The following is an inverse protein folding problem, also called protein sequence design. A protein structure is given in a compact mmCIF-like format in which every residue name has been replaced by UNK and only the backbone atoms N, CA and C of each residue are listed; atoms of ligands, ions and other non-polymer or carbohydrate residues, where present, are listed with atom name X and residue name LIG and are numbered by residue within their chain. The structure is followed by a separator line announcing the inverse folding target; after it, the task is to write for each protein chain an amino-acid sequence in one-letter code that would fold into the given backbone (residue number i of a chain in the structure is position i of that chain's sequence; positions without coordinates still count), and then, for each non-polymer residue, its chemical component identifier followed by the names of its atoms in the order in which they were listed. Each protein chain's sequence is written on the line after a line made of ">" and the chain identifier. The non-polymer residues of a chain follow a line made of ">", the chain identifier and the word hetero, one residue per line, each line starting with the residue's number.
data_IF_090221271229
#
_entry.id   IF_090221271229
#
_cell.length_a   1.000
_cell.length_b   1.000
_cell.length_c   1.000
_cell.angle_alpha   90.00
_cell.angle_beta   90.00
_cell.angle_gamma   90.00
#
_symmetry.space_group_name_H-M   'P 1'
#
loop_
_entity.id
_entity.type
_entity.pdbx_description
1 polymer ?
#
# COMPACT_ATOMS: atom_id res chain seq x y z
N UNK A 1 -26.89 5.91 -19.18
CA UNK A 1 -25.72 7.06 -19.19
C UNK A 1 -25.12 6.17 -18.50
N UNK A 2 -23.69 6.04 -19.58
CA UNK A 2 -22.94 4.28 -19.08
C UNK A 2 -21.44 4.96 -18.65
N UNK A 3 -21.52 4.66 -17.15
CA UNK A 3 -19.90 4.49 -16.41
C UNK A 3 -18.80 5.11 -17.40
N UNK A 4 -18.73 6.57 -17.89
CA UNK A 4 -17.18 6.58 -18.77
C UNK A 4 -16.00 7.28 -17.78
N UNK A 5 -17.04 7.59 -16.33
CA UNK A 5 -16.04 8.02 -14.74
C UNK A 5 -15.59 6.39 -14.29
N UNK A 6 -15.86 5.26 -14.62
CA UNK A 6 -15.18 4.25 -13.84
C UNK A 6 -13.82 4.02 -14.42
N UNK A 7 -13.53 3.91 -15.38
CA UNK A 7 -12.17 3.52 -16.53
C UNK A 7 -11.12 4.57 -15.85
N UNK A 8 -11.71 5.76 -15.98
CA UNK A 8 -10.81 7.31 -15.56
C UNK A 8 -10.19 7.37 -13.83
N UNK A 9 -11.20 6.49 -13.03
CA UNK A 9 -10.86 6.76 -11.51
C UNK A 9 -10.03 5.06 -11.39
N UNK A 10 -10.26 4.14 -12.03
CA UNK A 10 -8.96 2.83 -12.02
C UNK A 10 -8.19 3.24 -12.58
N UNK A 11 -7.99 4.26 -13.74
CA UNK A 11 -6.37 4.60 -14.08
C UNK A 11 -5.72 5.52 -13.21
N UNK A 12 -6.77 6.39 -12.61
CA UNK A 12 -5.74 7.46 -11.70
C UNK A 12 -5.48 6.42 -10.24
N UNK A 13 -6.27 5.20 -10.04
CA UNK A 13 -5.91 4.69 -8.46
C UNK A 13 -4.38 3.97 -8.86
N UNK A 14 -4.10 3.51 -10.39
CA UNK A 14 -3.27 3.07 -10.75
C UNK A 14 -1.82 3.56 -11.05
N UNK A 15 -1.71 4.69 -11.69
CA UNK A 15 -0.88 5.76 -11.28
C UNK A 15 -0.96 6.21 -9.74
N UNK A 16 -2.05 6.76 -8.78
CA UNK A 16 -1.19 7.03 -7.71
C UNK A 16 -0.53 5.83 -7.13
N UNK A 17 -1.29 4.72 -6.96
CA UNK A 17 -0.70 3.35 -6.33
C UNK A 17 0.57 3.37 -6.80
N UNK A 18 1.05 3.47 -8.51
CA UNK A 18 2.87 3.22 -8.81
C UNK A 18 3.64 4.35 -8.24
N UNK A 19 3.14 5.63 -8.22
CA UNK A 19 3.97 6.31 -7.46
C UNK A 19 4.41 6.36 -6.13
N UNK A 20 3.44 6.26 -5.51
CA UNK A 20 3.48 6.05 -3.51
C UNK A 20 3.91 4.38 -3.72
N UNK A 21 3.88 4.19 -4.64
CA UNK A 21 5.23 2.50 -4.36
C UNK A 21 6.64 2.52 -5.20
N UNK A 22 6.69 3.44 -5.81
CA UNK A 22 7.90 3.63 -6.24
C UNK A 22 8.18 4.74 -5.26
N UNK A 23 8.40 6.01 -4.61
CA UNK A 23 8.33 6.68 -3.49
C UNK A 23 8.91 5.53 -2.04
N UNK A 24 8.21 4.51 -1.65
CA UNK A 24 8.48 4.31 -0.53
C UNK A 24 9.30 2.78 -1.38
N UNK A 25 9.83 2.76 -2.83
CA UNK A 25 10.80 1.64 -3.01
C UNK A 25 12.19 2.26 -2.76
N UNK A 26 12.11 3.76 -3.26
CA UNK A 26 13.33 4.77 -3.49
C UNK A 26 13.24 4.94 -1.91
N UNK A 27 12.93 5.26 -1.09
CA UNK A 27 13.45 4.83 0.09
C UNK A 27 13.82 3.74 0.78
N UNK A 28 13.49 2.09 0.66
CA UNK A 28 14.34 1.35 0.95
C UNK A 28 15.14 0.96 0.76
N UNK A 29 15.54 1.30 -0.54
CA UNK A 29 16.61 1.48 -1.27
C UNK A 29 17.96 2.14 -0.81
N UNK A 30 17.12 3.42 -0.28
CA UNK A 30 18.08 4.21 0.27
C UNK A 30 18.33 3.44 1.50
N UNK A 31 17.58 3.39 3.02
CA UNK A 31 18.03 2.78 4.03
C UNK A 31 19.04 1.29 3.88
N UNK A 32 18.76 0.50 2.57
CA UNK A 32 19.30 -0.23 1.74
C UNK A 32 20.90 0.35 1.97
N UNK A 33 20.94 1.00 1.41
CA UNK A 33 22.29 1.71 0.82
C UNK A 33 22.73 2.25 1.95
N UNK A 34 22.29 2.90 2.76
CA UNK A 34 22.66 3.34 4.30
C UNK A 34 23.63 2.24 5.30
N UNK A 35 23.05 1.32 4.96
CA UNK A 35 22.86 -0.13 5.74
C UNK A 35 24.35 -0.83 5.27
N UNK A 36 24.87 -0.11 4.54
CA UNK A 36 26.08 -0.91 4.41
C UNK A 36 27.23 0.03 5.00
N UNK A 37 27.15 1.54 5.40
CA UNK A 37 27.39 1.92 6.21
C UNK A 37 28.12 3.31 5.58
N UNK A 38 27.51 3.47 3.82
CA UNK A 38 27.86 4.84 3.41
C UNK A 38 26.66 5.79 3.78
N UNK A 39 27.63 7.30 4.00
CA UNK A 39 27.06 8.13 4.37
C UNK A 39 26.24 9.26 3.55
N UNK A 40 26.44 9.18 2.23
CA UNK A 40 25.77 9.99 1.42
C UNK A 40 24.26 10.42 1.79
N UNK A 41 24.10 11.94 1.59
CA UNK A 41 24.59 12.78 1.07
C UNK A 41 25.15 13.30 2.34
N UNK A 42 25.72 12.87 3.20
CA UNK A 42 26.70 13.91 4.35
C UNK A 42 28.15 12.72 3.86
N UNK A 43 29.05 13.70 5.03
CA UNK A 43 30.32 13.18 5.14
C UNK A 43 30.63 12.17 6.12
N UNK A 44 29.78 12.38 7.11
CA UNK A 44 29.79 11.65 8.27
C UNK A 44 28.31 10.90 8.76
N UNK A 45 28.34 9.85 9.10
CA UNK A 45 27.41 9.33 10.08
C UNK A 45 26.38 9.93 10.91
N UNK A 46 27.02 10.89 11.47
CA UNK A 46 26.30 12.10 12.55
C UNK A 46 25.95 13.37 11.89
N UNK A 47 25.95 13.77 10.64
CA UNK A 47 26.18 14.57 10.03
C UNK A 47 24.68 13.89 9.19
N UNK A 48 24.94 12.15 8.96
CA UNK A 48 23.47 12.09 8.02
C UNK A 48 22.36 12.05 8.98
N UNK A 49 22.50 11.88 10.51
CA UNK A 49 22.14 11.88 11.44
C UNK A 49 21.16 12.89 11.81
N UNK A 50 21.61 14.09 12.06
CA UNK A 50 21.02 15.20 12.48
C UNK A 50 20.65 15.78 11.19
N UNK A 51 21.02 15.82 9.74
CA UNK A 51 20.31 15.85 8.68
C UNK A 51 19.16 15.55 8.42
N UNK A 52 19.12 14.06 8.65
CA UNK A 52 17.56 13.20 8.46
C UNK A 52 16.89 13.52 9.99
N UNK A 53 17.20 13.38 11.27
CA UNK A 53 15.85 12.99 12.25
C UNK A 53 16.52 14.12 13.72
N UNK A 54 17.61 15.18 12.99
CA UNK A 54 17.76 16.00 14.00
C UNK A 54 17.92 15.63 15.20
N UNK A 55 18.73 14.60 15.41
CA UNK A 55 19.21 13.65 16.79
C UNK A 55 20.29 12.66 16.28
N UNK A 56 20.78 12.61 17.26
CA UNK A 56 21.99 11.59 17.04
C UNK A 56 21.28 9.68 17.43
N UNK A 57 21.19 9.44 16.26
CA UNK A 57 20.48 8.06 15.85
C UNK A 57 21.55 7.15 15.57
N UNK A 58 21.59 6.02 15.63
CA UNK A 58 22.80 4.80 14.93
C UNK A 58 22.17 4.72 13.59
N UNK A 59 22.58 4.94 12.32
CA UNK A 59 22.54 4.69 11.24
C UNK A 59 22.77 2.86 11.06
N UNK A 60 22.93 2.02 11.75
CA UNK A 60 23.30 0.61 11.78
C UNK A 60 22.12 -0.45 11.15
N UNK A 61 22.93 -1.69 10.38
CA UNK A 61 22.07 -2.68 9.76
C UNK A 61 20.96 -3.30 10.80
N UNK A 62 20.90 -3.40 12.19
CA UNK A 62 19.90 -3.71 13.11
C UNK A 62 18.79 -2.85 12.96
N UNK A 63 18.93 -1.64 12.75
CA UNK A 63 17.72 -0.66 12.68
C UNK A 63 17.40 -0.68 11.17
N UNK A 64 18.23 -0.36 10.16
CA UNK A 64 18.00 0.52 8.92
C UNK A 64 17.28 -0.68 8.00
N UNK A 65 17.79 -2.10 8.19
CA UNK A 65 16.64 -3.52 7.29
C UNK A 65 15.76 -3.80 7.86
N UNK A 66 14.91 -3.74 9.20
CA UNK A 66 13.98 -3.86 9.28
C UNK A 66 13.03 -2.78 8.81
N UNK A 67 13.56 -1.35 9.02
CA UNK A 67 12.77 -0.35 8.05
C UNK A 67 12.89 -0.75 6.52
N UNK A 68 13.84 -0.93 6.13
CA UNK A 68 13.55 -1.36 4.21
C UNK A 68 13.16 -2.65 3.91
N UNK A 69 12.62 -3.29 4.87
CA UNK A 69 11.63 -4.30 4.92
C UNK A 69 10.51 -4.30 5.23
N UNK A 70 10.04 -3.27 6.37
CA UNK A 70 8.84 -2.33 6.53
C UNK A 70 8.24 -1.50 5.20
N UNK A 71 8.96 -0.90 4.28
CA UNK A 71 8.97 0.31 3.43
C UNK A 71 8.98 -0.73 2.05
N UNK A 72 9.34 -1.45 2.00
CA UNK A 72 9.70 -2.80 0.84
C UNK A 72 7.61 -3.61 1.12
N UNK A 73 7.73 -3.58 1.94
CA UNK A 73 6.53 -4.58 2.15
C UNK A 73 5.40 -3.35 2.10
N UNK A 74 5.26 -2.92 2.45
CA UNK A 74 4.48 -1.42 2.29
C UNK A 74 4.19 -1.53 1.04
N UNK A 75 5.53 -0.83 -0.01
CA UNK A 75 5.36 -0.81 -1.44
C UNK A 75 4.58 -1.99 -1.76
N UNK A 76 4.91 -3.12 -2.05
CA UNK A 76 4.25 -3.89 -2.40
C UNK A 76 2.72 -4.55 -2.14
N UNK A 77 2.06 -3.89 -0.90
CA UNK A 77 1.30 -4.29 -0.78
C UNK A 77 0.35 -2.84 -1.07
N UNK A 78 0.58 -1.61 -1.19
CA UNK A 78 0.15 -0.35 -2.28
C UNK A 78 -0.12 -0.61 -3.47
N UNK A 79 1.05 -1.36 -4.35
CA UNK A 79 1.42 -1.73 -5.10
C UNK A 79 0.05 -3.00 -5.98
N UNK A 80 0.61 -3.45 -5.56
CA UNK A 80 -0.57 -5.34 -5.59
C UNK A 80 -2.22 -4.37 -5.37
N UNK A 81 -2.60 -3.72 -4.29
CA UNK A 81 -3.70 -2.91 -4.05
C UNK A 81 -4.32 -2.13 -5.27
N UNK A 82 -3.23 -1.40 -5.89
CA UNK A 82 -3.62 -0.68 -6.72
C UNK A 82 -4.18 -1.26 -8.33
N UNK A 83 -3.60 -2.10 -8.03
CA UNK A 83 -3.73 -3.49 -9.20
C UNK A 83 -4.41 -4.36 -9.28
N UNK A 84 -5.12 -4.38 -7.71
CA UNK A 84 -6.42 -5.28 -7.60
C UNK A 84 -6.18 -6.73 -7.32
N UNK A 85 -4.70 -6.63 -7.01
CA UNK A 85 -4.26 -8.11 -7.23
C UNK A 85 -4.83 -8.85 -5.97
N UNK A 86 -4.84 -10.35 -6.12
CA UNK A 86 -5.30 -11.13 -4.42
C UNK A 86 -6.46 -11.66 -4.36
N UNK A 87 -6.74 -12.08 -3.18
CA UNK A 87 -7.96 -12.36 -2.85
C UNK A 87 -8.32 -11.27 -1.66
N UNK A 88 -10.10 -11.63 -0.91
CA UNK A 88 -10.32 -10.67 -0.38
C UNK A 88 -9.57 -10.06 0.91
N UNK A 89 -9.15 -11.38 1.74
CA UNK A 89 -8.00 -10.98 2.87
C UNK A 89 -6.64 -10.27 2.56
N UNK A 90 -6.27 -10.84 1.36
CA UNK A 90 -4.79 -10.01 0.96
C UNK A 90 -5.47 -8.75 0.58
N UNK A 91 -6.24 -8.16 -0.27
CA UNK A 91 -6.83 -6.64 -0.50
C UNK A 91 -7.47 -6.05 0.86
N UNK A 92 -7.72 -6.76 2.10
CA UNK A 92 -8.45 -5.95 2.84
C UNK A 92 -6.38 -5.79 3.97
N UNK A 93 -5.89 -6.76 3.85
CA UNK A 93 -4.47 -6.17 4.18
C UNK A 93 -3.89 -5.17 3.67
N UNK A 94 -3.56 -5.30 2.48
CA UNK A 94 -2.77 -4.26 1.49
C UNK A 94 -3.72 -2.85 1.62
N UNK A 95 -4.92 -2.74 2.08
CA UNK A 95 -5.99 -1.59 2.20
C UNK A 95 -5.79 -0.96 3.36
N UNK A 96 -4.88 -1.81 4.61
CA UNK A 96 -5.04 -1.46 6.06
C UNK A 96 -3.49 -0.92 5.74
N UNK A 97 -2.20 -1.53 4.82
CA UNK A 97 -1.26 -1.11 4.66
C UNK A 97 -0.87 0.33 3.91
N UNK A 98 -2.00 0.52 3.62
CA UNK A 98 -1.99 1.75 2.32
C UNK A 98 -2.43 3.10 3.00
N UNK A 99 -3.35 2.65 4.08
CA UNK A 99 -3.95 3.61 4.88
C UNK A 99 -2.95 3.88 6.38
N UNK A 100 -1.96 3.00 6.36
CA UNK A 100 -0.84 3.12 7.31
C UNK A 100 0.24 4.29 6.88
N UNK A 101 0.42 3.59 5.56
CA UNK A 101 1.77 4.44 5.14
C UNK A 101 0.88 5.52 4.92
N UNK A 102 -0.84 5.79 4.72
CA UNK A 102 -0.89 7.19 4.52
C UNK A 102 -1.38 8.33 5.88
N UNK A 103 -1.40 7.44 7.24
CA UNK A 103 -1.37 8.40 8.42
C UNK A 103 0.40 8.19 9.10
N UNK A 104 1.13 7.59 8.57
CA UNK A 104 2.43 7.78 8.97
C UNK A 104 2.93 9.23 7.78
N UNK A 105 2.55 9.15 6.49
CA UNK A 105 2.90 10.44 6.08
C UNK A 105 2.16 11.92 6.87
N UNK A 106 0.74 11.78 7.18
CA UNK A 106 0.47 12.45 7.50
C UNK A 106 1.14 13.54 8.95
N UNK A 107 1.37 12.27 9.67
CA UNK A 107 2.14 12.59 10.89
C UNK A 107 3.28 13.22 10.88
N UNK A 108 4.04 12.97 9.51
CA UNK A 108 5.29 13.78 9.56
C UNK A 108 5.03 14.83 8.60
N UNK A 109 4.12 15.03 7.58
CA UNK A 109 3.93 16.22 7.23
C UNK A 109 3.56 17.60 8.48
N UNK A 110 2.76 17.08 9.24
CA UNK A 110 2.11 17.63 10.79
C UNK A 110 2.72 18.46 11.05
N UNK A 111 4.26 17.32 11.70
CA UNK A 111 5.84 17.89 12.37
C UNK A 111 6.64 18.67 11.37
N UNK A 112 6.38 18.63 10.04
CA UNK A 112 7.13 19.62 9.36
C UNK A 112 6.52 20.88 9.10
N UNK A 113 5.39 20.82 9.06
CA UNK A 113 4.44 22.52 9.63
C UNK A 113 4.55 22.86 10.61
N UNK A 114 4.39 22.07 11.49
CA UNK A 114 5.06 22.78 13.23
C UNK A 114 6.22 23.01 13.30
N UNK A 115 7.20 22.40 12.41
CA UNK A 115 8.43 23.24 12.72
C UNK A 115 8.49 24.43 11.89
N UNK A 116 7.62 24.84 10.86
CA UNK A 116 7.68 25.81 9.86
C UNK A 116 7.22 26.81 10.33
N UNK A 117 6.60 27.15 11.76
CA UNK A 117 6.22 27.66 12.94
C UNK A 117 6.86 27.60 13.72
N UNK A 118 8.31 27.55 13.40
CA UNK A 118 9.35 27.59 14.82
C UNK A 118 9.21 27.08 15.82
N UNK A 119 8.53 25.49 15.84
CA UNK A 119 8.13 24.55 17.26
C UNK A 119 9.36 23.85 17.26
N UNK A 120 10.19 23.84 18.06
CA UNK A 120 10.95 23.09 18.11
C UNK A 120 11.94 22.38 17.51
N UNK A 121 12.48 23.56 16.04
CA UNK A 121 13.46 23.25 14.77
C UNK A 121 14.29 24.85 15.21
N UNK A 122 15.51 24.12 14.59
CA UNK A 122 16.27 25.91 14.49
C UNK A 122 16.53 25.48 13.05
N UNK A 123 15.78 26.95 12.72
CA UNK A 123 15.87 27.36 11.62
C UNK A 123 17.48 27.62 10.69
N UNK A 124 18.15 27.68 11.52
CA UNK A 124 20.04 27.79 10.68
C UNK A 124 20.83 26.21 10.47
N UNK A 125 19.28 25.54 10.73
CA UNK A 125 20.11 23.56 10.53
C UNK A 125 19.75 23.57 8.86
N UNK A 126 20.71 22.18 8.37
CA UNK A 126 20.09 21.87 7.48
C UNK A 126 18.95 20.98 7.13
N UNK A 127 19.03 20.37 8.36
CA UNK A 127 17.52 18.92 8.78
C UNK A 127 16.78 20.76 8.21
N UNK A 128 16.03 21.80 8.93
CA UNK A 128 14.75 22.59 8.46
C UNK A 128 14.61 22.60 7.71
N UNK A 129 15.80 23.10 6.37
CA UNK A 129 15.62 23.51 5.25
C UNK A 129 15.02 22.09 4.35
N UNK A 130 15.81 21.10 4.74
CA UNK A 130 15.60 20.06 3.70
C UNK A 130 13.53 19.52 3.98
N UNK A 131 13.57 19.45 5.51
CA UNK A 131 12.27 19.26 5.67
C UNK A 131 11.27 19.61 5.55
N UNK A 132 11.35 21.52 5.08
CA UNK A 132 10.34 22.53 5.03
C UNK A 132 10.45 21.87 3.44
N UNK A 133 11.31 22.34 2.72
CA UNK A 133 11.21 22.01 1.04
C UNK A 133 10.66 20.75 0.47
N UNK A 134 11.65 20.36 1.13
CA UNK A 134 11.44 18.62 0.18
C UNK A 134 10.57 17.33 1.07
N UNK A 135 10.70 17.07 2.13
CA UNK A 135 10.02 16.03 2.87
C UNK A 135 8.89 16.35 3.72
N UNK A 136 8.46 17.39 3.46
CA UNK A 136 7.29 18.15 3.55
C UNK A 136 6.22 18.24 2.92
N UNK A 137 6.62 18.48 1.78
CA UNK A 137 5.87 18.42 0.39
C UNK A 137 5.61 17.15 0.18
N UNK A 138 6.76 16.33 -0.06
CA UNK A 138 6.54 14.93 0.05
C UNK A 138 5.64 14.01 0.40
N UNK A 139 6.12 14.25 2.14
CA UNK A 139 4.52 13.83 2.84
C UNK A 139 2.99 13.92 2.50
N UNK A 140 2.68 15.38 2.25
CA UNK A 140 1.38 15.64 2.18
C UNK A 140 1.03 15.07 0.55
N UNK A 141 1.90 15.29 -0.41
CA UNK A 141 1.14 14.74 -1.81
C UNK A 141 0.96 13.43 -2.13
N UNK A 142 2.20 12.56 -1.25
CA UNK A 142 2.31 11.06 -1.32
C UNK A 142 1.08 10.90 -0.64
N UNK A 143 0.99 11.18 0.70
CA UNK A 143 0.07 10.73 1.90
C UNK A 143 -1.29 11.06 1.75
N UNK A 144 -1.85 12.40 0.86
CA UNK A 144 -3.02 12.35 -0.24
C UNK A 144 -3.26 11.52 -1.03
N UNK A 145 -2.27 11.18 -1.87
CA UNK A 145 -2.26 9.82 -2.71
C UNK A 145 -2.80 8.62 -2.18
N UNK A 146 -2.27 8.42 -1.04
CA UNK A 146 -2.20 6.96 -0.14
C UNK A 146 -3.97 6.78 0.33
N UNK A 147 -4.04 8.34 1.20
CA UNK A 147 -5.54 8.56 1.53
C UNK A 147 -6.78 8.09 0.37
N UNK A 148 -6.67 8.93 -0.57
CA UNK A 148 -7.53 8.47 -2.19
C UNK A 148 -7.60 7.74 -2.39
N UNK A 149 -6.13 6.55 -2.38
CA UNK A 149 -6.15 5.40 -2.60
C UNK A 149 -7.24 4.22 -1.84
N UNK A 150 -6.75 4.29 -0.47
CA UNK A 150 -7.06 3.96 0.76
C UNK A 150 -8.68 4.13 0.51
N UNK A 151 -9.18 5.13 0.30
CA UNK A 151 -10.66 5.41 0.60
C UNK A 151 -11.24 5.28 -0.58
N UNK A 152 -10.52 4.99 -1.76
CA UNK A 152 -11.60 4.47 -2.94
C UNK A 152 -11.89 2.94 -3.07
N UNK A 153 -11.30 1.85 -2.14
CA UNK A 153 -12.30 0.54 -1.97
C UNK A 153 -13.39 0.49 -0.89
N UNK A 154 -13.33 1.24 -0.20
CA UNK A 154 -14.70 0.99 0.54
C UNK A 154 -16.02 1.75 -0.37
N UNK A 155 -15.93 1.87 -1.40
CA UNK A 155 -17.08 2.27 -2.25
C UNK A 155 -17.27 1.38 -2.92
N UNK A 156 -17.02 0.21 -2.97
CA UNK A 156 -17.41 -1.00 -3.87
C UNK A 156 -17.93 -2.43 -2.60
N UNK A 157 -17.69 -1.96 -1.70
CA UNK A 157 -18.38 -3.21 -0.84
C UNK A 157 -19.72 -2.81 -0.70
N UNK A 158 -20.46 -1.88 -0.87
CA UNK A 158 -22.05 -2.02 -0.71
C UNK A 158 -22.97 -1.77 -1.82
N UNK A 159 -23.20 -3.11 -2.62
CA UNK A 159 -23.70 -2.98 -3.54
C UNK A 159 -24.84 -3.52 -2.13
N UNK A 160 -25.97 -2.68 -2.30
CA UNK A 160 -27.57 -3.40 -1.44
C UNK A 160 -27.72 -4.95 -2.06
N UNK A 161 -27.71 -6.14 -1.04
CA UNK A 161 -28.27 -6.96 -1.79
C UNK A 161 -29.62 -6.60 -2.22
N UNK A 162 -29.90 -6.83 -3.24
CA UNK A 162 -31.29 -7.14 -3.81
C UNK A 162 -31.95 -7.94 -3.35
N UNK A 163 -32.66 -7.33 -1.67
CA UNK A 163 -33.73 -7.81 -1.16
C UNK A 163 -34.58 -8.94 -2.13
N UNK A 164 -34.30 -9.89 -1.68
CA UNK A 164 -35.68 -10.63 -2.26
C UNK A 164 -36.89 -10.27 -2.01
N UNK A 165 -37.69 -9.72 -3.13
CA UNK A 165 -38.73 -9.89 -2.73
C UNK A 165 -39.50 -10.85 -2.75
N UNK A 166 -39.59 -11.24 -1.48
CA UNK A 166 -40.60 -12.08 -0.98
C UNK A 166 -42.06 -12.30 -1.85
N UNK A 167 -41.69 -12.57 -3.10
CA UNK A 167 -42.90 -13.20 -4.11
C UNK A 167 -44.03 -13.37 -3.34
N UNK A 168 -45.27 -12.91 -2.72
CA UNK A 168 -46.20 -13.81 -2.11
C UNK A 168 -46.74 -14.41 -2.73
N UNK A 169 -46.27 -15.67 -2.00
CA UNK A 169 -46.94 -17.13 -2.43
C UNK A 169 -47.78 -17.44 -4.14
N UNK A 170 -47.22 -18.53 -4.84
CA UNK A 170 -47.58 -19.37 -5.17
C UNK A 170 -47.27 -20.85 -4.87
N UNK A 171 -48.24 -21.25 -3.90
CA UNK A 171 -48.67 -22.75 -3.45
C UNK A 171 -48.89 -23.19 -4.74
N UNK A 172 -48.63 -24.24 -5.05
CA UNK A 172 -48.80 -25.65 -5.07
C UNK A 172 -47.77 -26.55 -6.87
N UNK A 173 -47.81 -27.62 -6.48
CA UNK A 173 -46.88 -28.13 -7.10
C UNK A 173 -45.90 -29.27 -6.95
N UNK A 174 -46.63 -30.44 -5.84
CA UNK A 174 -45.84 -31.40 -6.12
C UNK A 174 -46.19 -32.42 -7.11
N UNK A 175 -44.43 -32.89 -7.68
CA UNK A 175 -44.01 -34.24 -8.55
C UNK A 175 -42.76 -33.78 -8.91
N UNK A 176 -42.56 -35.27 -9.42
CA UNK A 176 -42.34 -36.69 -8.86
C UNK A 176 -40.19 -36.86 -9.22
N UNK A 177 -40.18 -37.06 -8.29
CA UNK A 177 -38.52 -37.94 -7.80
C UNK A 177 -38.22 -38.76 -9.58
N UNK A 178 -37.00 -38.08 -10.37
CA UNK A 178 -36.41 -39.28 -11.28
C UNK A 178 -35.24 -39.10 -10.91
N UNK A 179 -34.82 -40.77 -10.54
CA UNK A 179 -33.75 -41.79 -9.86
C UNK A 179 -32.79 -42.31 -11.41
N UNK A 180 -32.19 -41.76 -11.63
CA UNK A 180 -31.47 -42.23 -12.77
C UNK A 180 -29.94 -41.39 -13.37
N UNK A 181 -28.94 -42.06 -13.35
CA UNK A 181 -28.17 -43.04 -13.22
C UNK A 181 -26.55 -42.80 -13.08
N UNK A 182 -25.43 -43.37 -12.58
CA UNK A 182 -24.55 -44.35 -13.05
C UNK A 182 -24.01 -44.27 -14.29
N UNK A 183 -22.69 -43.92 -13.92
CA UNK A 183 -21.53 -44.13 -14.98
C UNK A 183 -20.38 -43.44 -14.14
N UNK A 184 -19.55 -44.58 -13.23
CA UNK A 184 -18.51 -44.76 -13.56
C UNK A 184 -17.23 -44.77 -14.62
N UNK A 185 -16.38 -44.26 -14.70
CA UNK A 185 -15.26 -44.54 -15.52
C UNK A 185 -14.07 -43.70 -14.73
N UNK A 186 -13.47 -44.72 -14.51
CA UNK A 186 -12.20 -45.83 -14.45
C UNK A 186 -11.07 -44.87 -15.25
N UNK A 187 -10.05 -44.30 -14.48
CA UNK A 187 -8.59 -43.93 -14.60
C UNK A 187 -7.74 -44.99 -15.69
N UNK A 188 -6.72 -44.59 -16.66
CA UNK A 188 -5.61 -43.97 -15.79
C UNK A 188 -4.20 -43.09 -16.20
N UNK A 189 -3.49 -42.86 -15.64
CA UNK A 189 -1.79 -42.81 -15.93
C UNK A 189 -1.10 -42.02 -16.65
N UNK A 190 0.11 -41.61 -16.22
CA UNK A 190 1.34 -41.23 -16.80
C UNK A 190 1.55 -40.41 -18.17
N UNK A 191 2.77 -39.79 -17.74
CA UNK A 191 4.34 -39.71 -17.95
C UNK A 191 5.33 -39.01 -17.03
N UNK A 192 6.66 -39.09 -16.79
CA UNK A 192 7.30 -38.41 -16.11
C UNK A 192 8.37 -38.22 -16.90
N UNK A 193 8.96 -37.09 -17.51
CA UNK A 193 9.76 -36.16 -17.87
C UNK A 193 11.06 -35.50 -17.13
N UNK A 194 12.38 -36.04 -16.71
CA UNK A 194 13.49 -35.88 -16.39
C UNK A 194 14.48 -35.57 -17.57
N UNK A 195 15.23 -34.28 -17.44
CA UNK A 195 16.32 -33.90 -18.19
C UNK A 195 16.65 -32.82 -17.54
N UNK A 196 17.90 -33.33 -16.83
CA UNK A 196 19.53 -33.32 -17.39
C UNK A 196 20.29 -32.13 -17.07
#
# INVERSE_FOLDING_TARGET
>A
MVDVFAPLAAATARRLGTAVAALLTADAVLHAFWATGATWPAETTEGLSYGLLNADVPFTPPILLPLCAVLGTAALGVFAYSRSLGGPFVRSAARLATAGVAAGMTVRALAGVGWAFGIGADSDTTFYWLNLALYTPVCVGFGYAAARLAAAGGRRGVTPSPSHGSAPGTVHGTAPRSTHGSARGVMPARATGQEA
#
